data_IF_858448830348
#
_entry.id   IF_858448830348
#
_cell.length_a   1.000
_cell.length_b   1.000
_cell.length_c   1.000
_cell.angle_alpha   90.00
_cell.angle_beta   90.00
_cell.angle_gamma   90.00
#
_symmetry.space_group_name_H-M   'P 1'
#
loop_
_entity.id
_entity.type
_entity.pdbx_description
1 polymer ?
#
# COMPACT_ATOMS: atom_id res chain seq x y z
N UNK A 1 -2.18 4.91 26.62
CA UNK A 1 -2.13 4.90 25.06
C UNK A 1 -2.81 4.03 24.46
N UNK A 2 -3.92 4.28 23.43
CA UNK A 2 -4.36 3.31 22.30
C UNK A 2 -3.07 2.54 21.34
N UNK A 3 -3.48 0.99 21.60
CA UNK A 3 -2.31 0.61 20.73
C UNK A 3 -2.74 0.71 19.43
N UNK A 4 -1.27 1.00 18.31
CA UNK A 4 -1.16 1.63 16.94
C UNK A 4 -1.38 0.00 16.55
N UNK A 5 -1.76 -0.55 16.38
CA UNK A 5 -2.11 -2.12 15.86
C UNK A 5 -3.35 -2.65 16.92
N UNK A 6 -4.51 -2.30 16.53
CA UNK A 6 -5.80 -2.86 17.06
C UNK A 6 -6.62 -3.61 16.36
N UNK A 7 -7.40 -4.85 17.21
CA UNK A 7 -7.90 -5.47 16.68
C UNK A 7 -9.76 -5.07 16.50
N UNK A 8 -9.94 -6.05 15.55
CA UNK A 8 -11.56 -5.86 15.36
C UNK A 8 -11.75 -7.28 15.51
N UNK A 9 -13.07 -7.24 16.22
CA UNK A 9 -13.52 -8.27 16.93
C UNK A 9 -12.43 -8.84 17.68
N UNK A 10 -11.85 -10.43 17.33
CA UNK A 10 -10.67 -11.28 17.67
C UNK A 10 -9.80 -10.88 16.56
N UNK A 11 -9.58 -10.48 15.74
CA UNK A 11 -7.99 -10.52 14.71
C UNK A 11 -7.71 -9.47 14.95
N UNK A 12 -6.31 -9.26 15.16
CA UNK A 12 -4.80 -8.66 15.38
C UNK A 12 -4.51 -8.27 13.91
N UNK A 13 -3.85 -7.26 13.83
CA UNK A 13 -2.91 -7.11 13.14
C UNK A 13 -1.58 -8.15 12.85
N UNK A 14 -1.28 -8.76 11.77
CA UNK A 14 0.00 -9.64 11.82
C UNK A 14 1.23 -8.60 11.23
N UNK A 15 2.51 -8.85 11.85
CA UNK A 15 3.89 -8.00 11.15
C UNK A 15 4.67 -9.26 10.93
N UNK A 16 5.59 -8.96 10.11
CA UNK A 16 6.58 -9.53 9.66
C UNK A 16 7.99 -9.16 10.29
N UNK A 17 9.19 -9.31 10.37
CA UNK A 17 10.67 -9.06 10.40
C UNK A 17 10.18 -7.48 10.17
N UNK A 18 11.14 -6.53 11.15
CA UNK A 18 11.78 -5.17 10.58
C UNK A 18 10.71 -4.16 10.38
N UNK A 19 9.51 -4.35 10.59
CA UNK A 19 8.22 -3.56 10.10
C UNK A 19 7.80 -2.14 11.22
N UNK A 20 7.75 -0.89 10.25
CA UNK A 20 8.04 -0.28 11.14
C UNK A 20 6.60 -0.05 10.66
N UNK A 21 5.82 0.72 12.10
CA UNK A 21 4.22 1.37 11.89
C UNK A 21 4.65 2.66 13.12
N UNK A 22 4.02 3.89 12.21
CA UNK A 22 4.15 5.10 12.92
C UNK A 22 3.44 5.23 13.80
N UNK A 23 3.88 5.82 15.05
CA UNK A 23 3.09 6.17 16.07
C UNK A 23 1.90 6.63 16.07
N UNK A 24 1.72 7.73 14.97
CA UNK A 24 0.17 8.29 14.61
C UNK A 24 -0.17 8.29 13.34
N UNK A 25 -0.36 6.98 13.40
CA UNK A 25 -0.76 5.68 12.18
C UNK A 25 -1.77 4.76 13.36
N UNK A 26 -2.72 3.87 12.26
CA UNK A 26 -3.94 3.11 13.10
C UNK A 26 -3.62 1.84 11.58
N UNK A 27 -3.49 0.56 12.33
CA UNK A 27 -3.72 -0.39 11.78
C UNK A 27 -4.69 -1.36 12.50
N UNK A 28 -6.11 -1.65 11.78
CA UNK A 28 -6.83 -2.35 12.54
C UNK A 28 -7.05 -3.90 12.03
N UNK A 29 -7.70 -4.93 12.55
CA UNK A 29 -8.40 -5.96 12.33
C UNK A 29 -7.15 -6.57 11.19
N UNK A 30 -7.44 -7.79 10.40
CA UNK A 30 -7.08 -8.44 9.63
C UNK A 30 -6.25 -7.77 8.42
N UNK A 31 -5.23 -7.36 8.98
CA UNK A 31 -3.85 -6.89 8.09
C UNK A 31 -2.55 -7.87 8.48
N UNK A 32 -1.97 -8.16 7.09
CA UNK A 32 -0.92 -8.87 7.13
C UNK A 32 0.01 -8.31 6.62
N UNK A 33 1.56 -8.01 7.42
CA UNK A 33 2.15 -7.02 6.70
C UNK A 33 3.30 -8.09 7.07
N UNK A 34 4.15 -8.53 5.64
CA UNK A 34 5.50 -9.04 5.28
C UNK A 34 6.71 -8.57 6.07
N UNK A 35 7.74 -8.36 5.62
CA UNK A 35 9.10 -7.74 6.46
C UNK A 35 9.80 -6.95 5.58
N UNK A 36 10.02 -6.22 6.69
CA UNK A 36 10.70 -4.31 6.40
C UNK A 36 9.34 -3.74 5.57
N UNK A 37 7.99 -4.29 5.90
CA UNK A 37 6.96 -2.88 5.29
C UNK A 37 7.49 -1.80 6.08
N UNK A 38 7.26 -0.40 5.65
CA UNK A 38 7.43 0.25 6.36
C UNK A 38 5.85 1.41 6.12
N UNK A 39 5.08 1.86 7.28
CA UNK A 39 3.75 2.49 7.50
C UNK A 39 4.17 3.96 7.73
N UNK A 40 4.07 4.79 6.99
CA UNK A 40 4.77 6.42 7.58
C UNK A 40 3.46 6.82 8.77
N UNK A 41 3.68 8.29 8.83
CA UNK A 41 3.10 8.85 9.73
C UNK A 41 1.29 8.89 9.10
N UNK A 42 0.35 8.68 9.93
CA UNK A 42 -0.76 9.34 9.77
C UNK A 42 -1.61 8.59 8.76
N UNK A 43 -1.26 7.29 8.27
CA UNK A 43 -1.46 6.17 7.65
C UNK A 43 -2.50 5.64 8.47
N UNK A 44 -4.02 5.52 7.61
CA UNK A 44 -5.04 4.15 7.95
C UNK A 44 -4.94 3.36 7.53
N UNK A 45 -5.03 1.85 8.43
CA UNK A 45 -5.39 0.60 7.40
C UNK A 45 -5.93 -0.01 8.50
N UNK A 46 -7.41 -0.37 7.49
CA UNK A 46 -8.43 -0.95 7.93
C UNK A 46 -8.70 -2.38 7.55
N UNK A 47 -8.60 -3.45 8.20
CA UNK A 47 -8.91 -4.75 7.08
C UNK A 47 -10.16 -5.29 8.31
N UNK A 48 -11.19 -4.52 8.68
CA UNK A 48 -12.46 -5.12 9.48
C UNK A 48 -13.41 -5.78 8.60
N UNK A 49 -13.81 -5.87 7.60
CA UNK A 49 -14.97 -6.53 7.03
C UNK A 49 -14.34 -7.56 5.94
N UNK A 50 -13.10 -7.43 4.95
CA UNK A 50 -12.30 -8.38 4.46
C UNK A 50 -10.40 -7.80 5.26
N UNK A 51 -10.30 -8.91 4.30
CA UNK A 51 -8.37 -8.53 4.87
C UNK A 51 -7.35 -7.66 3.85
N UNK A 52 -6.58 -7.14 4.16
CA UNK A 52 -5.18 -6.58 3.90
C UNK A 52 -4.14 -6.97 3.92
N UNK A 53 -3.21 -7.62 2.75
CA UNK A 53 -2.14 -8.32 2.77
C UNK A 53 -1.07 -6.92 1.74
N UNK A 54 0.29 -6.88 2.62
CA UNK A 54 1.13 -6.20 2.25
C UNK A 54 2.03 -6.74 2.15
N UNK A 55 3.22 -7.04 0.52
CA UNK A 55 4.15 -7.43 0.39
C UNK A 55 5.46 -7.01 1.24
N UNK A 56 6.69 -7.95 0.92
CA UNK A 56 7.81 -7.24 1.95
C UNK A 56 8.65 -6.18 0.83
N UNK A 57 9.00 -5.74 1.70
CA UNK A 57 9.82 -3.90 1.39
C UNK A 57 8.72 -3.14 0.63
N UNK A 58 7.53 -2.98 1.10
CA UNK A 58 6.23 -2.17 0.60
C UNK A 58 6.55 -1.03 1.28
N UNK A 59 6.54 0.30 1.14
CA UNK A 59 5.77 1.51 1.69
C UNK A 59 4.96 1.97 1.40
N UNK A 60 4.14 2.43 2.59
CA UNK A 60 2.95 3.23 2.45
C UNK A 60 3.05 4.86 3.53
N UNK A 61 3.01 5.63 2.70
CA UNK A 61 3.12 6.78 2.97
C UNK A 61 2.51 7.59 3.37
N UNK A 62 2.93 8.67 3.92
CA UNK A 62 1.96 9.78 4.73
C UNK A 62 0.43 9.82 4.60
N UNK A 63 -0.36 10.09 5.15
CA UNK A 63 -1.54 10.56 5.45
C UNK A 63 -2.84 9.12 4.53
N UNK A 64 -1.96 8.21 3.60
CA UNK A 64 -2.89 7.08 3.15
C UNK A 64 -3.96 6.21 3.58
N UNK A 65 -5.28 6.16 2.75
CA UNK A 65 -6.02 5.35 3.38
C UNK A 65 -6.18 3.94 2.87
N UNK A 66 -6.20 3.22 3.54
CA UNK A 66 -6.33 1.60 2.82
C UNK A 66 -7.18 0.88 3.80
N UNK A 67 -8.29 0.34 2.45
CA UNK A 67 -9.62 0.15 3.23
C UNK A 67 -10.06 -1.39 1.95
N UNK A 68 -11.11 -1.85 2.62
CA UNK A 68 -11.06 -3.50 1.80
C UNK A 68 -12.93 -3.21 1.72
N UNK A 69 -13.76 -3.88 0.60
CA UNK A 69 -14.95 -4.69 0.79
C UNK A 69 -15.45 -5.75 0.90
N UNK A 70 -16.52 -5.62 1.87
CA UNK A 70 -17.15 -6.70 2.37
C UNK A 70 -17.97 -7.75 1.34
N UNK A 71 -18.05 -9.51 2.29
CA UNK A 71 -18.94 -9.78 0.93
C UNK A 71 -20.20 -9.67 1.61
N UNK A 72 -20.96 -9.56 0.04
CA UNK A 72 -21.97 -9.38 -0.14
C UNK A 72 -23.24 -10.35 -0.91
N UNK A 73 -24.43 -9.81 -1.36
CA UNK A 73 -25.16 -10.60 -2.33
C UNK A 73 -24.88 -10.32 -3.78
N UNK A 74 -24.18 -8.88 -3.64
CA UNK A 74 -23.69 -8.57 -5.18
C UNK A 74 -22.69 -8.57 -4.80
N UNK A 75 -21.30 -9.24 -3.92
CA UNK A 75 -20.33 -9.43 -4.17
C UNK A 75 -20.31 -10.58 -3.48
N UNK A 76 -20.08 -11.77 -3.71
CA UNK A 76 -19.59 -13.09 -2.78
C UNK A 76 -18.84 -12.92 -2.16
N UNK A 77 -17.82 -12.82 -2.69
CA UNK A 77 -16.26 -12.50 -2.24
C UNK A 77 -15.80 -11.57 -1.32
N UNK A 78 -16.47 -10.46 -1.82
CA UNK A 78 -16.23 -9.02 -1.30
C UNK A 78 -14.94 -8.54 -2.32
N UNK A 79 -14.16 -7.18 -1.77
CA UNK A 79 -12.80 -6.94 -2.40
C UNK A 79 -11.73 -6.81 -1.09
N UNK A 80 -10.87 -7.66 -1.11
CA UNK A 80 -9.21 -8.10 0.10
C UNK A 80 -8.88 -6.64 -0.47
N UNK A 81 -7.95 -6.02 -0.17
CA UNK A 81 -6.49 -5.28 -0.65
C UNK A 81 -5.69 -5.90 -0.96
N UNK A 82 -5.16 -6.29 -1.78
CA UNK A 82 -3.83 -7.36 -1.96
C UNK A 82 -2.48 -6.33 -2.40
N UNK A 83 -1.61 -6.01 -1.65
CA UNK A 83 -0.55 -5.24 -2.46
C UNK A 83 0.79 -6.19 -2.45
N UNK A 84 1.44 -5.86 -3.56
CA UNK A 84 2.90 -7.01 -3.78
C UNK A 84 3.67 -6.66 -3.05
N UNK A 85 4.97 -7.05 -3.26
CA UNK A 85 6.32 -6.72 -3.13
C UNK A 85 6.94 -5.74 -3.27
N UNK A 86 8.28 -4.60 -2.86
CA UNK A 86 8.56 -3.65 -3.52
C UNK A 86 7.91 -2.23 -4.19
N UNK A 87 6.76 -2.19 -3.21
CA UNK A 87 6.11 -1.40 -3.50
C UNK A 87 6.14 0.26 -3.36
N UNK A 88 5.95 1.44 -3.72
CA UNK A 88 5.71 2.25 -3.22
C UNK A 88 4.45 2.52 -3.70
N UNK A 89 3.77 2.94 -2.37
CA UNK A 89 2.47 3.49 -2.15
C UNK A 89 2.98 5.36 -1.42
N UNK A 90 2.46 6.37 -2.77
CA UNK A 90 2.69 7.82 -2.39
C UNK A 90 1.72 8.49 -1.13
N UNK A 91 2.18 9.41 -0.71
CA UNK A 91 1.93 10.35 -0.24
C UNK A 91 0.28 10.42 -0.39
N UNK A 92 -0.72 10.87 0.52
CA UNK A 92 -2.37 10.85 0.32
C UNK A 92 -3.01 10.00 -0.28
N UNK A 93 -2.72 8.72 -0.82
CA UNK A 93 -2.99 7.51 -1.44
C UNK A 93 -4.14 7.04 -0.83
N UNK A 94 -5.40 6.56 -1.82
CA UNK A 94 -6.37 6.11 -1.25
C UNK A 94 -6.64 4.49 -2.29
N UNK A 95 -6.01 3.42 -1.30
CA UNK A 95 -6.51 2.40 -1.67
C UNK A 95 -7.92 1.23 -1.41
N UNK A 96 -8.37 1.10 -2.29
CA UNK A 96 -9.46 0.49 -1.77
C UNK A 96 -10.03 -1.25 -2.45
N UNK A 97 -9.77 -2.31 -2.06
CA UNK A 97 -10.36 -3.32 -2.18
C UNK A 97 -9.78 -3.89 -3.85
N UNK A 98 -8.66 -3.75 -4.12
CA UNK A 98 -7.88 -3.55 -5.00
C UNK A 98 -6.49 -4.38 -5.07
N UNK A 99 -6.13 -4.52 -5.88
CA UNK A 99 -4.54 -5.51 -6.26
C UNK A 99 -3.61 -5.16 -6.48
N UNK A 100 -2.54 -4.68 -6.10
CA UNK A 100 -1.29 -3.98 -6.48
C UNK A 100 -0.35 -5.18 -6.51
N UNK A 101 0.01 -5.01 -7.97
CA UNK A 101 1.25 -6.31 -8.42
C UNK A 101 2.69 -6.09 -7.66
N UNK A 102 3.88 -6.41 -7.72
CA UNK A 102 5.10 -6.00 -7.23
C UNK A 102 5.79 -4.97 -7.80
N UNK A 103 6.84 -4.22 -7.69
CA UNK A 103 7.31 -3.40 -8.25
C UNK A 103 6.60 -2.59 -8.67
N UNK A 104 5.48 -1.58 -7.99
CA UNK A 104 4.33 -0.57 -8.48
C UNK A 104 4.64 0.70 -7.79
N UNK A 105 4.50 2.19 -8.21
CA UNK A 105 4.73 3.07 -7.81
C UNK A 105 3.14 4.04 -8.23
N UNK A 106 2.65 3.93 -7.12
CA UNK A 106 1.35 4.84 -6.90
C UNK A 106 1.68 6.17 -6.70
N UNK A 107 1.22 7.15 -7.14
CA UNK A 107 2.00 8.15 -7.69
C UNK A 107 0.88 9.63 -6.18
N UNK A 108 1.79 9.96 -5.89
CA UNK A 108 0.97 11.15 -4.33
C UNK A 108 -0.35 10.93 -4.78
N UNK A 109 -1.56 11.49 -3.42
CA UNK A 109 -2.85 12.12 -4.18
C UNK A 109 -3.49 10.97 -4.93
N UNK A 110 -3.26 9.55 -5.54
CA UNK A 110 -3.74 8.87 -6.46
C UNK A 110 -5.36 8.06 -5.60
N UNK A 111 -6.08 7.48 -6.26
CA UNK A 111 -7.35 6.54 -5.95
C UNK A 111 -7.35 5.56 -6.79
N UNK A 112 -7.32 4.40 -5.96
CA UNK A 112 -7.29 3.16 -6.59
C UNK A 112 -8.61 2.19 -6.06
N UNK A 113 -9.54 1.82 -7.20
CA UNK A 113 -11.07 1.32 -6.30
C UNK A 113 -11.04 -0.09 -6.38
N UNK A 114 -12.55 -0.42 -6.01
CA UNK A 114 -12.47 -1.84 -6.27
C UNK A 114 -12.15 -2.45 -7.09
N UNK A 115 -12.15 -4.16 -7.46
CA UNK A 115 -11.61 -4.77 -7.86
C UNK A 115 -10.51 -4.38 -9.28
N UNK A 116 -9.86 -3.13 -8.90
CA UNK A 116 -8.81 -3.00 -10.37
C UNK A 116 -7.21 -3.83 -10.08
N UNK A 117 -6.86 -4.07 -10.81
CA UNK A 117 -5.86 -4.90 -10.95
C UNK A 117 -4.78 -4.04 -11.67
N UNK A 118 -3.90 -3.98 -10.84
CA UNK A 118 -2.73 -3.32 -11.17
C UNK A 118 -1.12 -4.22 -11.19
N UNK A 119 -0.88 -4.84 -12.32
CA UNK A 119 -0.23 -5.60 -12.62
C UNK A 119 1.38 -5.07 -12.38
N UNK A 120 2.80 -6.19 -12.36
CA UNK A 120 3.90 -5.53 -11.62
C UNK A 120 4.60 -4.50 -12.60
N UNK A 121 5.34 -3.87 -12.11
CA UNK A 121 6.34 -2.86 -12.69
C UNK A 121 5.28 -1.78 -13.47
N UNK A 122 4.69 -1.05 -12.86
CA UNK A 122 3.47 -0.16 -13.26
C UNK A 122 4.04 1.01 -12.66
N UNK A 123 3.47 2.35 -13.29
CA UNK A 123 3.51 3.55 -12.87
C UNK A 123 2.35 4.38 -13.02
N UNK A 124 1.95 4.64 -11.59
CA UNK A 124 0.94 5.69 -11.77
C UNK A 124 1.16 6.93 -11.27
N UNK A 125 0.59 7.97 -11.98
CA UNK A 125 0.96 9.34 -11.69
C UNK A 125 0.57 10.11 -10.80
N UNK A 126 0.92 10.82 -10.14
CA UNK A 126 0.05 11.68 -9.08
C UNK A 126 -1.32 12.27 -9.63
N UNK A 127 -1.95 11.47 -8.29
CA UNK A 127 -3.13 12.14 -8.60
C UNK A 127 -4.23 11.75 -9.40
N UNK A 128 -3.83 10.64 -10.00
CA UNK A 128 -4.63 9.71 -10.87
C UNK A 128 -5.90 8.82 -10.12
N UNK A 129 -6.71 8.52 -10.89
CA UNK A 129 -8.17 8.02 -10.36
C UNK A 129 -8.09 6.63 -11.54
N UNK A 130 -7.70 5.28 -11.09
CA UNK A 130 -8.46 4.31 -11.33
C UNK A 130 -9.55 3.78 -11.41
N UNK A 131 -10.78 3.47 -12.10
CA UNK A 131 -12.46 3.03 -11.47
C UNK A 131 -12.20 1.69 -11.34
N UNK A 132 -13.50 1.19 -10.85
CA UNK A 132 -13.55 -0.08 -10.12
C UNK A 132 -13.16 -1.11 -11.56
N UNK A 133 -12.76 -2.09 -11.25
CA UNK A 133 -12.69 -3.08 -11.88
C UNK A 133 -11.18 -3.03 -13.64
N UNK A 134 -10.71 -1.99 -13.72
CA UNK A 134 -10.19 -1.39 -14.51
C UNK A 134 -8.40 -2.42 -14.01
N UNK A 135 -8.38 -2.98 -15.73
CA UNK A 135 -6.80 -3.57 -15.09
C UNK A 135 -5.90 -2.33 -16.01
N UNK A 136 -4.38 -2.39 -15.68
CA UNK A 136 -3.64 -1.37 -15.58
C UNK A 136 -2.24 -2.63 -15.88
N UNK A 137 -2.29 -2.68 -17.50
CA UNK A 137 -1.13 -3.49 -18.42
C UNK A 137 0.29 -3.46 -17.32
N UNK A 138 1.16 -4.56 -17.04
CA UNK A 138 2.75 -4.53 -16.71
C UNK A 138 3.54 -3.52 -18.04
N UNK A 139 4.45 -2.66 -17.46
CA UNK A 139 5.24 -2.17 -18.15
C UNK A 139 4.92 -1.00 -18.50
N UNK A 140 3.67 -0.04 -17.86
CA UNK A 140 3.52 1.14 -18.65
C UNK A 140 3.19 2.03 -17.40
N UNK A 141 3.34 3.45 -18.38
CA UNK A 141 2.85 4.97 -17.34
C UNK A 141 1.51 5.19 -17.59
N UNK A 142 0.73 5.25 -16.26
CA UNK A 142 -0.39 5.59 -16.53
C UNK A 142 -0.55 6.66 -15.56
N UNK A 143 -1.59 7.55 -15.99
CA UNK A 143 -2.00 8.94 -15.99
C UNK A 143 -3.53 9.21 -15.99
N UNK A 144 -3.99 10.23 -14.99
CA UNK A 144 -5.34 10.97 -15.52
C UNK A 144 -6.74 10.56 -14.32
N UNK A 145 -7.67 11.19 -14.72
CA UNK A 145 -8.74 11.02 -14.26
C UNK A 145 -10.31 10.45 -15.01
N UNK A 146 -10.71 9.82 -15.21
CA UNK A 146 -9.98 8.13 -15.30
C UNK A 146 -8.14 7.88 -15.87
N UNK A 147 -7.56 7.14 -15.57
CA UNK A 147 -6.47 6.70 -15.94
C UNK A 147 -6.16 6.79 -17.39
N UNK A 148 -5.22 6.74 -17.76
CA UNK A 148 -5.38 6.31 -19.52
C UNK A 148 -3.65 5.27 -19.56
N UNK A 149 -3.31 4.99 -20.22
CA UNK A 149 -2.58 4.39 -21.01
C UNK A 149 -1.52 5.26 -21.55
N UNK A 150 0.13 5.65 -21.29
CA UNK A 150 0.43 7.03 -21.45
C UNK A 150 1.54 6.37 -22.61
N UNK A 151 2.00 5.76 -21.95
CA UNK A 151 3.69 4.87 -22.95
C UNK A 151 4.29 3.85 -22.35
N UNK A 152 5.11 2.97 -22.26
CA UNK A 152 6.05 2.16 -22.30
C UNK A 152 6.82 2.49 -21.00
N UNK A 153 7.22 1.98 -20.14
CA UNK A 153 8.33 2.82 -19.02
C UNK A 153 9.64 2.67 -19.77
N UNK A 154 10.16 3.79 -19.38
CA UNK A 154 11.90 3.53 -20.05
C UNK A 154 12.80 2.99 -19.00
N UNK A 155 14.05 2.45 -18.92
CA UNK A 155 14.66 1.65 -18.34
C UNK A 155 15.04 2.21 -16.91
N UNK A 156 15.12 3.42 -16.87
CA UNK A 156 15.69 4.04 -16.15
C UNK A 156 14.49 4.23 -15.15
N UNK A 157 13.38 4.41 -15.56
CA UNK A 157 11.89 4.47 -14.36
C UNK A 157 11.48 3.09 -13.74
N UNK A 158 11.95 1.49 -14.78
CA UNK A 158 11.65 0.73 -13.93
C UNK A 158 12.65 0.52 -12.78
N UNK A 159 13.61 1.22 -13.07
CA UNK A 159 15.22 0.65 -12.13
C UNK A 159 15.02 2.08 -11.01
N UNK A 160 13.73 2.99 -11.21
CA UNK A 160 13.27 4.11 -10.23
C UNK A 160 12.81 3.65 -9.42
N UNK A 161 11.67 2.43 -9.82
CA UNK A 161 10.82 1.33 -9.12
C UNK A 161 11.24 1.34 -7.57
N UNK A 162 12.40 0.01 -8.27
CA UNK A 162 12.89 -0.91 -7.34
C UNK A 162 14.03 0.05 -6.11
N UNK A 163 14.49 1.36 -6.72
CA UNK A 163 15.48 2.10 -6.28
C UNK A 163 14.68 3.19 -4.81
N UNK A 164 13.29 3.12 -5.38
CA UNK A 164 11.91 3.74 -4.68
C UNK A 164 12.39 3.10 -3.05
N UNK A 165 11.77 1.90 -3.49
CA UNK A 165 10.85 1.14 -2.40
C UNK A 165 12.40 0.41 -1.59
N UNK A 166 13.75 0.55 -2.18
CA UNK A 166 15.19 -0.02 -1.52
C UNK A 166 15.09 1.14 -0.22
N UNK A 167 14.99 2.89 -0.79
CA UNK A 167 15.46 3.91 -0.32
C UNK A 167 14.22 3.79 0.85
N UNK A 168 13.26 3.54 0.87
CA UNK A 168 12.28 3.65 1.89
C UNK A 168 12.75 2.43 3.00
N UNK A 169 13.00 0.78 2.44
CA UNK A 169 12.92 0.29 3.58
C UNK A 169 14.80 0.75 4.40
N UNK A 170 15.89 1.54 4.21
CA UNK A 170 16.90 2.13 4.23
C UNK A 170 16.65 3.42 5.51
N UNK A 171 15.88 3.90 4.76
CA UNK A 171 14.91 5.44 6.07
C UNK A 171 14.08 4.95 7.41
N UNK A 172 13.42 3.60 6.88
CA UNK A 172 12.64 3.18 7.80
C UNK A 172 13.50 2.38 8.81
N UNK A 173 14.88 1.90 8.47
CA UNK A 173 15.86 1.26 9.39
C UNK A 173 16.12 1.84 10.22
N UNK A 174 16.65 3.47 10.18
CA UNK A 174 17.16 4.61 10.43
C UNK A 174 16.25 4.89 11.51
N UNK A 175 15.07 5.21 11.01
CA UNK A 175 13.80 5.22 12.40
C UNK A 175 13.61 4.55 13.37
N UNK A 176 13.63 2.99 12.79
CA UNK A 176 13.84 1.80 14.20
C UNK A 176 14.77 2.20 15.03
N UNK A 177 15.82 2.23 14.34
CA UNK A 177 17.28 2.45 15.23
C UNK A 177 17.01 3.76 16.28
N UNK A 178 16.50 4.87 15.80
CA UNK A 178 16.48 5.86 17.04
C UNK A 178 15.19 5.48 17.93
N UNK A 179 14.67 5.08 17.66
CA UNK A 179 13.29 4.23 18.80
C UNK A 179 14.16 3.08 19.50
N UNK A 180 14.83 2.52 18.98
CA UNK A 180 15.67 1.79 20.13
C UNK A 180 16.62 2.56 21.16
N UNK A 181 16.87 3.50 20.61
CA UNK A 181 18.06 4.90 21.60
C UNK A 181 16.77 5.75 22.22
N UNK A 182 15.86 6.03 22.04
CA UNK A 182 15.16 6.88 23.09
C UNK A 182 14.16 6.16 23.97
N UNK A 183 14.01 4.55 23.80
CA UNK A 183 13.34 4.44 24.94
C UNK A 183 13.87 4.15 26.18
N UNK A 184 13.79 4.65 27.21
CA UNK A 184 14.70 4.63 28.48
C UNK A 184 14.65 3.29 29.28
#
# INVERSE_FOLDING_TARGET
MSSVLRPYKNTFPQTGQRVMVDNSSVVIGDVRMADDVGVWPQVVIRGDVNYVSVGARTNIQDGSVLHVTHKSSYNPQGNPLLIGEDVTVGHKVMLHGCTIGNRVLVGMGSIVLDGAIIEDDVMIGAGSLVPQNKRLESGYLYLGSPVKQIRPLKEAEREGLRYSANNYVKWKDEYLAQESQTQP
#
